data_IF_978153020654
#
_entry.id   IF_978153020654
#
_cell.length_a   1.000
_cell.length_b   1.000
_cell.length_c   1.000
_cell.angle_alpha   90.00
_cell.angle_beta   90.00
_cell.angle_gamma   90.00
#
_symmetry.space_group_name_H-M   'P 1'
#
loop_
_entity.id
_entity.type
_entity.pdbx_description
1 polymer ?
#
# COMPACT_ATOMS: atom_id res chain seq x y z
N UNK A 1 16.55 -3.23 4.31
CA UNK A 1 16.15 -3.07 3.00
C UNK A 1 14.74 -1.83 3.45
N UNK A 2 14.78 -0.99 3.02
CA UNK A 2 13.71 0.07 2.88
C UNK A 2 12.87 -0.53 2.14
N UNK A 3 11.32 -0.03 2.44
CA UNK A 3 10.07 -0.57 1.14
C UNK A 3 9.37 0.66 1.53
N UNK A 4 8.94 0.99 0.32
CA UNK A 4 7.56 1.92 0.36
C UNK A 4 6.80 1.16 -0.20
N UNK A 5 5.51 0.62 0.83
CA UNK A 5 4.59 -0.50 0.42
C UNK A 5 3.51 0.07 -0.25
N UNK A 6 3.29 1.62 -0.23
CA UNK A 6 2.26 2.22 -1.18
C UNK A 6 2.46 3.61 -1.54
N UNK A 7 2.41 3.73 -3.00
CA UNK A 7 2.80 5.16 -3.73
C UNK A 7 2.24 4.60 -5.40
N UNK A 8 1.70 5.60 -5.66
CA UNK A 8 0.88 5.72 -7.04
C UNK A 8 2.05 6.54 -7.89
N UNK A 9 2.54 5.38 -8.81
CA UNK A 9 3.11 5.90 -9.64
C UNK A 9 3.47 5.64 -10.86
N UNK A 10 2.58 4.85 -11.54
CA UNK A 10 2.38 4.74 -12.74
C UNK A 10 1.61 5.92 -13.81
N UNK A 11 2.54 5.61 -14.96
CA UNK A 11 2.08 7.09 -15.47
C UNK A 11 0.43 6.71 -15.84
N UNK A 12 -0.46 7.81 -15.22
CA UNK A 12 -1.64 7.55 -15.48
C UNK A 12 -2.43 6.69 -15.99
N UNK A 13 -2.21 5.49 -14.72
CA UNK A 13 -3.10 4.70 -14.45
C UNK A 13 -4.25 4.53 -13.13
N UNK A 14 -3.65 5.79 -12.23
CA UNK A 14 -4.56 6.54 -12.09
C UNK A 14 -4.84 7.83 -11.71
N UNK A 15 -5.05 8.49 -10.52
CA UNK A 15 -5.04 9.98 -10.60
C UNK A 15 -3.74 10.28 -9.50
N UNK A 16 -2.57 9.30 -9.49
CA UNK A 16 -1.70 9.51 -8.81
C UNK A 16 -0.66 10.70 -8.97
N UNK A 17 -0.41 9.54 -10.89
CA UNK A 17 0.77 10.15 -11.71
C UNK A 17 0.10 10.47 -12.82
N UNK A 18 -0.10 11.87 -13.38
CA UNK A 18 -0.63 12.78 -14.12
C UNK A 18 0.30 12.02 -15.41
N UNK A 19 1.57 11.55 -15.43
CA UNK A 19 2.34 11.30 -16.57
C UNK A 19 4.13 10.64 -16.55
N UNK A 20 4.71 10.48 -17.66
CA UNK A 20 5.85 10.00 -17.05
C UNK A 20 6.89 10.33 -16.67
N UNK A 21 6.67 11.69 -17.04
CA UNK A 21 7.86 12.48 -16.41
C UNK A 21 7.59 12.69 -14.93
N UNK A 22 6.46 12.82 -14.00
CA UNK A 22 6.08 12.81 -12.83
C UNK A 22 6.34 11.57 -12.26
N UNK A 23 6.10 10.55 -12.75
CA UNK A 23 6.24 9.20 -12.48
C UNK A 23 7.61 8.88 -11.95
N UNK A 24 8.73 9.29 -12.90
CA UNK A 24 10.19 9.09 -12.80
C UNK A 24 11.16 9.95 -12.03
N UNK A 25 10.11 11.34 -11.63
CA UNK A 25 10.73 12.33 -10.67
C UNK A 25 9.85 11.56 -9.23
N UNK A 26 9.02 10.83 -9.64
CA UNK A 26 8.74 10.11 -8.25
C UNK A 26 9.61 9.11 -7.92
N UNK A 27 9.82 8.05 -8.69
CA UNK A 27 11.34 7.04 -8.62
C UNK A 27 12.36 7.77 -8.04
N UNK A 28 12.69 8.64 -9.06
CA UNK A 28 14.15 9.45 -8.38
C UNK A 28 14.17 10.06 -7.18
N UNK A 29 12.99 10.42 -6.45
CA UNK A 29 12.89 10.91 -4.70
C UNK A 29 12.70 9.70 -3.57
N UNK A 30 12.28 8.68 -4.39
CA UNK A 30 12.34 7.06 -3.74
C UNK A 30 13.58 6.74 -3.57
N UNK A 31 14.32 6.66 -4.48
CA UNK A 31 15.98 6.48 -4.66
C UNK A 31 16.92 7.50 -3.61
N UNK A 32 16.39 8.75 -3.92
CA UNK A 32 17.50 9.36 -3.02
C UNK A 32 16.86 9.11 -1.32
N UNK A 33 15.87 9.02 -1.20
CA UNK A 33 15.46 8.54 -0.03
C UNK A 33 16.05 6.82 0.51
N UNK A 34 16.31 6.58 -0.69
CA UNK A 34 17.06 5.31 0.30
C UNK A 34 15.96 4.08 -0.19
N UNK A 35 14.82 4.26 -0.50
CA UNK A 35 13.99 2.69 -0.68
C UNK A 35 14.76 2.27 -2.02
N UNK A 36 14.27 0.87 -2.11
CA UNK A 36 14.69 -0.55 -2.49
C UNK A 36 13.75 -1.06 -2.99
N UNK A 37 12.62 -1.10 -2.65
CA UNK A 37 11.50 -1.71 -3.18
C UNK A 37 10.18 -0.75 -3.42
N UNK A 38 10.24 -0.39 -3.82
CA UNK A 38 8.90 0.77 -4.34
C UNK A 38 7.32 0.04 -4.87
N UNK A 39 6.49 -0.22 -4.23
CA UNK A 39 5.32 -0.65 -4.57
C UNK A 39 4.57 0.02 -5.04
N UNK A 40 4.09 -0.33 -6.28
CA UNK A 40 3.16 0.28 -7.33
C UNK A 40 1.67 -0.35 -7.06
N UNK A 41 1.00 0.64 -6.20
CA UNK A 41 -0.48 0.19 -6.09
C UNK A 41 -1.45 1.37 -6.99
N UNK A 42 -1.61 1.27 -7.97
CA UNK A 42 -2.91 2.14 -8.57
C UNK A 42 -4.13 1.68 -7.98
N UNK A 43 -4.84 2.83 -7.85
CA UNK A 43 -6.34 2.61 -7.64
C UNK A 43 -6.95 1.52 -7.87
N UNK A 44 -7.66 0.57 -7.88
CA UNK A 44 -8.81 -0.52 -7.97
C UNK A 44 -9.92 -0.02 -8.02
N UNK A 45 -11.18 0.06 -8.42
CA UNK A 45 -12.47 0.38 -8.01
C UNK A 45 -13.44 -0.46 -8.57
N UNK A 46 -13.89 -1.81 -7.82
CA UNK A 46 -14.54 -2.43 -8.18
C UNK A 46 -16.04 -1.97 -8.22
N UNK A 47 -16.35 -2.27 -9.78
CA UNK A 47 -17.83 -1.74 -10.06
C UNK A 47 -17.90 -0.80 -10.94
N UNK A 48 -16.20 0.26 -10.97
CA UNK A 48 -16.27 1.33 -12.69
C UNK A 48 -15.28 0.92 -12.80
N UNK A 49 -14.22 -0.20 -12.80
CA UNK A 49 -13.57 -1.04 -13.32
C UNK A 49 -13.72 -2.31 -13.68
N UNK A 50 -12.99 -3.10 -14.67
CA UNK A 50 -13.15 -4.68 -14.73
C UNK A 50 -11.54 -4.91 -14.45
N UNK A 51 -11.28 -6.38 -13.99
CA UNK A 51 -10.23 -6.59 -13.11
C UNK A 51 -9.03 -7.06 -14.34
N UNK A 52 -9.62 -6.82 -15.59
CA UNK A 52 -9.11 -7.42 -16.94
C UNK A 52 -8.63 -5.80 -17.51
N UNK A 53 -9.29 -5.15 -17.59
CA UNK A 53 -9.06 -3.70 -17.87
C UNK A 53 -8.29 -2.71 -16.70
N UNK A 54 -8.40 -3.47 -15.84
CA UNK A 54 -7.34 -2.88 -14.54
C UNK A 54 -5.78 -3.53 -14.98
N UNK A 55 -5.76 -4.81 -14.84
CA UNK A 55 -4.79 -5.40 -14.97
C UNK A 55 -4.04 -5.26 -17.02
N UNK A 56 -4.41 -4.93 -17.40
CA UNK A 56 -4.04 -4.50 -18.75
C UNK A 56 -3.37 -3.30 -18.62
N UNK A 57 -3.83 -2.22 -18.45
CA UNK A 57 -3.73 -0.68 -17.99
C UNK A 57 -2.71 -0.79 -16.88
N UNK A 58 -2.53 -1.37 -16.21
CA UNK A 58 -1.14 -1.73 -15.02
C UNK A 58 0.36 -2.28 -15.64
N UNK A 59 0.11 -3.26 -16.74
CA UNK A 59 0.87 -3.85 -16.97
C UNK A 59 1.92 -3.00 -18.01
N UNK A 60 0.85 -1.76 -18.95
CA UNK A 60 0.75 -1.30 -20.13
C UNK A 60 1.90 0.09 -19.02
N UNK A 61 1.17 0.32 -18.17
CA UNK A 61 2.16 1.72 -17.69
C UNK A 61 2.83 1.41 -16.53
N UNK A 62 3.25 0.03 -16.43
CA UNK A 62 4.58 -0.59 -15.67
C UNK A 62 5.63 -0.42 -16.64
N UNK A 63 5.68 -1.60 -18.09
CA UNK A 63 6.56 -1.52 -19.08
C UNK A 63 6.97 0.11 -19.22
N UNK A 64 5.90 0.85 -19.54
CA UNK A 64 6.31 2.41 -20.07
C UNK A 64 7.10 3.04 -19.30
N UNK A 65 6.28 3.05 -17.23
CA UNK A 65 7.62 3.25 -16.63
C UNK A 65 8.73 2.89 -16.38
N UNK A 66 9.16 1.89 -16.33
CA UNK A 66 10.47 0.61 -16.34
C UNK A 66 11.24 1.06 -17.46
N UNK A 67 10.80 1.28 -18.59
CA UNK A 67 11.74 1.55 -20.07
C UNK A 67 12.38 2.46 -19.87
N UNK A 68 12.25 3.82 -19.06
CA UNK A 68 13.21 4.92 -18.94
C UNK A 68 14.24 4.41 -17.73
N UNK A 69 13.59 3.51 -16.47
CA UNK A 69 14.59 3.59 -15.15
C UNK A 69 16.10 3.19 -15.52
N UNK A 70 16.27 4.00 -14.18
CA UNK A 70 18.01 3.67 -15.27
C UNK A 70 18.27 2.22 -13.94
N UNK A 71 19.34 1.58 -13.74
CA UNK A 71 19.91 0.19 -13.16
C UNK A 71 20.20 0.64 -11.98
N UNK A 72 20.07 0.65 -10.99
CA UNK A 72 20.08 1.79 -9.97
C UNK A 72 18.73 2.59 -9.05
N UNK A 73 17.57 2.90 -9.60
CA UNK A 73 16.22 2.41 -9.60
C UNK A 73 15.84 1.55 -8.59
N UNK A 74 14.72 1.97 -7.53
CA UNK A 74 14.44 1.01 -6.50
C UNK A 74 14.06 -0.18 -7.67
N UNK A 75 13.56 -1.33 -7.08
CA UNK A 75 12.60 -2.27 -7.91
C UNK A 75 11.28 -1.66 -7.51
N UNK A 76 10.02 -1.70 -8.83
CA UNK A 76 9.08 -1.66 -9.08
C UNK A 76 7.87 -2.88 -8.68
N UNK A 77 7.64 -3.12 -7.91
CA UNK A 77 6.78 -4.22 -7.14
C UNK A 77 5.22 -3.82 -7.58
N UNK A 78 4.64 -4.13 -8.48
CA UNK A 78 3.19 -4.11 -9.10
C UNK A 78 2.16 -4.83 -7.69
N UNK A 79 1.12 -3.82 -7.31
CA UNK A 79 -0.11 -4.20 -6.68
C UNK A 79 -1.04 -3.69 -7.11
N UNK A 80 -1.87 -3.70 -6.16
CA UNK A 80 -3.19 -3.04 -6.54
C UNK A 80 -3.70 -2.69 -5.38
N UNK A 81 -4.01 -0.80 -5.06
CA UNK A 81 -4.69 -0.48 -4.00
C UNK A 81 -6.37 -0.75 -4.54
N UNK A 82 -6.88 -2.03 -3.29
CA UNK A 82 -8.03 -2.56 -3.72
C UNK A 82 -9.34 -1.76 -2.75
N UNK A 83 -10.20 -0.92 -3.50
CA UNK A 83 -11.23 -0.75 -2.26
C UNK A 83 -11.87 -1.60 -2.03
N UNK A 84 -12.56 -2.10 -0.85
CA UNK A 84 -13.40 -3.11 -0.31
C UNK A 84 -14.69 -2.66 -0.89
N UNK A 85 -15.32 -4.12 -0.90
CA UNK A 85 -16.84 -3.80 -1.89
C UNK A 85 -17.33 -5.45 -1.13
N UNK A 86 -18.68 -5.12 -0.86
CA UNK A 86 -19.01 -6.54 -0.51
C UNK A 86 -18.72 -7.20 -1.69
N UNK A 87 -18.49 -8.36 -1.71
CA UNK A 87 -18.54 -9.83 -2.59
C UNK A 87 -17.06 -9.67 -3.39
N UNK A 88 -16.27 -8.65 -2.92
CA UNK A 88 -14.78 -9.01 -3.38
C UNK A 88 -14.11 -10.23 -3.83
N UNK A 89 -14.52 -11.28 -2.19
CA UNK A 89 -13.93 -11.96 -2.97
C UNK A 89 -14.22 -13.24 -3.94
N UNK A 90 -15.49 -12.94 -4.66
CA UNK A 90 -16.31 -13.00 -6.02
C UNK A 90 -15.16 -12.59 -7.32
N UNK A 91 -14.67 -11.74 -7.02
CA UNK A 91 -13.99 -11.14 -8.25
C UNK A 91 -13.43 -11.98 -9.23
N UNK A 92 -13.20 -12.14 -10.59
CA UNK A 92 -12.74 -12.79 -11.40
C UNK A 92 -10.65 -12.06 -11.43
N UNK A 93 -10.33 -13.19 -11.15
CA UNK A 93 -8.24 -12.61 -11.27
C UNK A 93 -8.12 -11.95 -10.15
N UNK A 94 -9.10 -12.06 -9.27
CA UNK A 94 -8.55 -11.14 -7.58
C UNK A 94 -7.24 -11.10 -7.04
N UNK A 95 -6.81 -13.04 -7.08
CA UNK A 95 -5.43 -12.91 -6.41
C UNK A 95 -4.29 -12.19 -7.47
N UNK A 96 -4.38 -11.58 -8.90
CA UNK A 96 -3.23 -10.30 -9.52
C UNK A 96 -3.70 -9.49 -9.40
N UNK A 97 -4.58 -9.02 -8.66
CA UNK A 97 -4.59 -7.66 -7.51
C UNK A 97 -3.75 -7.84 -6.21
N UNK A 98 -3.16 -9.17 -5.74
CA UNK A 98 -2.60 -8.88 -5.35
C UNK A 98 -0.88 -8.51 -5.56
N UNK A 99 -0.13 -7.96 -4.53
CA UNK A 99 1.47 -7.47 -4.61
C UNK A 99 1.72 -8.76 -5.96
N UNK A 100 2.66 -8.40 -6.55
CA UNK A 100 3.68 -9.45 -7.47
C UNK A 100 4.63 -10.40 -6.81
N UNK A 101 3.82 -12.07 -7.06
CA UNK A 101 4.35 -13.21 -6.70
C UNK A 101 4.11 -13.62 -4.98
N UNK A 102 3.04 -12.60 -4.58
CA UNK A 102 2.52 -13.05 -3.13
C UNK A 102 1.50 -13.21 -3.33
N UNK A 103 0.49 -13.39 -1.91
CA UNK A 103 -0.76 -13.76 -1.68
C UNK A 103 -1.19 -11.80 -1.12
N UNK A 104 -0.26 -10.89 -0.81
CA UNK A 104 -0.74 -10.10 0.10
C UNK A 104 -1.64 -9.07 -1.02
N UNK A 105 -2.97 -8.49 -0.22
CA UNK A 105 -4.06 -7.74 -0.99
C UNK A 105 -3.82 -6.39 -0.19
N UNK A 106 -3.19 -5.30 -0.43
CA UNK A 106 -3.99 -4.17 0.06
C UNK A 106 -5.50 -3.73 -0.05
N UNK A 107 -5.98 -3.37 0.75
CA UNK A 107 -7.16 -3.20 0.89
C UNK A 107 -7.66 -1.69 1.32
N UNK A 108 -8.55 -0.49 0.41
CA UNK A 108 -9.14 0.43 1.03
C UNK A 108 -10.45 0.25 1.62
N UNK A 109 -10.53 1.32 2.58
CA UNK A 109 -11.60 0.95 3.02
C UNK A 109 -12.50 2.19 2.33
N UNK A 110 -14.17 1.37 2.11
CA UNK A 110 -14.84 2.82 0.93
C UNK A 110 -15.52 3.60 2.83
N UNK A 111 -15.60 4.69 2.23
CA UNK A 111 -16.16 5.71 2.89
C UNK A 111 -17.28 5.52 4.22
N UNK A 112 -17.93 5.04 3.39
CA UNK A 112 -19.24 4.35 4.47
C UNK A 112 -19.14 2.85 5.17
N UNK A 113 -17.80 2.36 5.43
CA UNK A 113 -17.27 1.46 6.04
C UNK A 113 -17.99 1.34 7.71
N UNK A 114 -18.53 0.06 7.70
CA UNK A 114 -19.19 -0.51 8.66
C UNK A 114 -18.31 -1.76 8.84
N UNK A 115 -17.54 -2.70 9.70
CA UNK A 115 -17.23 -3.63 10.36
C UNK A 115 -18.32 -4.84 9.64
N UNK A 116 -19.48 -5.09 10.63
CA UNK A 116 -20.54 -6.08 10.11
C UNK A 116 -20.93 -6.14 8.91
N UNK A 117 -20.82 -5.00 7.98
CA UNK A 117 -21.68 -5.02 6.72
C UNK A 117 -20.07 -6.27 5.91
N UNK A 118 -18.94 -5.80 5.77
CA UNK A 118 -18.29 -6.45 5.43
C UNK A 118 -17.31 -7.70 5.96
N UNK A 119 -17.67 -8.10 7.20
CA UNK A 119 -16.89 -8.82 7.94
C UNK A 119 -17.03 -10.49 7.28
N UNK A 120 -18.53 -10.80 6.43
CA UNK A 120 -17.91 -12.33 5.95
C UNK A 120 -17.50 -11.84 4.74
N UNK A 121 -16.99 -10.68 3.82
CA UNK A 121 -16.03 -10.46 2.55
C UNK A 121 -14.88 -10.99 3.16
N UNK A 122 -14.12 -9.78 4.50
CA UNK A 122 -12.95 -9.92 4.46
C UNK A 122 -12.64 -11.34 5.05
N UNK A 123 -13.42 -12.14 5.48
CA UNK A 123 -13.41 -13.84 6.48
C UNK A 123 -12.98 -14.74 4.99
N UNK A 124 -14.14 -14.59 3.86
CA UNK A 124 -13.85 -14.82 2.82
C UNK A 124 -12.40 -14.38 2.02
N UNK A 125 -12.23 -13.49 2.32
CA UNK A 125 -10.89 -13.40 1.46
C UNK A 125 -9.51 -13.81 2.01
N UNK A 126 -9.99 -13.96 3.32
CA UNK A 126 -8.76 -14.22 4.04
C UNK A 126 -8.89 -15.85 4.15
N UNK A 127 -9.73 -16.48 4.37
CA UNK A 127 -10.08 -17.99 4.78
C UNK A 127 -10.46 -18.84 3.51
N UNK A 128 -11.06 -18.21 2.40
CA UNK A 128 -11.21 -19.16 1.00
C UNK A 128 -10.71 -18.91 0.07
N UNK A 129 -10.12 -17.39 -0.35
CA UNK A 129 -9.18 -16.92 -1.39
C UNK A 129 -7.62 -17.26 -0.86
N UNK A 130 -7.74 -17.44 0.59
CA UNK A 130 -6.02 -17.42 1.38
C UNK A 130 -5.59 -16.34 1.18
N UNK A 131 -6.03 -15.12 0.87
CA UNK A 131 -5.37 -14.09 1.06
C UNK A 131 -4.99 -13.38 2.09
N UNK A 132 -3.62 -12.89 2.32
CA UNK A 132 -3.44 -12.23 3.61
C UNK A 132 -3.72 -10.12 3.14
N UNK A 133 -4.38 -9.96 3.98
CA UNK A 133 -5.04 -8.22 3.94
C UNK A 133 -4.47 -7.62 5.12
N UNK A 134 -4.44 -6.47 4.04
CA UNK A 134 -3.47 -5.12 4.93
C UNK A 134 -4.18 -4.20 4.46
N UNK A 135 -4.80 -3.73 5.44
CA UNK A 135 -5.48 -2.37 4.96
C UNK A 135 -4.71 -1.01 5.05
N UNK A 136 -4.90 -0.83 4.08
CA UNK A 136 -4.24 0.92 3.92
C UNK A 136 -4.14 1.81 4.64
N UNK A 137 -3.83 2.60 4.71
CA UNK A 137 -3.58 3.74 5.10
C UNK A 137 -4.57 4.25 6.75
N UNK A 138 -4.48 3.35 8.02
CA UNK A 138 -5.39 3.03 8.99
C UNK A 138 -5.15 4.43 9.69
N UNK A 139 -4.17 5.36 8.90
CA UNK A 139 -4.20 6.11 9.82
C UNK A 139 -5.59 7.29 9.85
N UNK A 140 -5.73 7.20 8.51
CA UNK A 140 -6.59 8.42 8.13
C UNK A 140 -8.16 7.55 8.70
N UNK A 141 -8.24 6.92 9.20
CA UNK A 141 -9.74 6.13 10.01
C UNK A 141 -9.41 5.83 11.00
N UNK A 142 -8.66 5.95 11.76
CA UNK A 142 -8.16 4.86 13.19
C UNK A 142 -9.69 4.13 13.88
N UNK A 143 -10.71 4.63 13.79
CA UNK A 143 -11.78 4.83 14.86
C UNK A 143 -12.36 2.89 13.89
N UNK A 144 -12.19 3.19 12.83
CA UNK A 144 -12.85 2.42 11.63
C UNK A 144 -12.03 1.33 11.65
N UNK A 145 -10.41 1.83 11.84
CA UNK A 145 -9.79 0.95 11.87
C UNK A 145 -9.15 -0.62 13.01
N UNK A 146 -9.31 0.14 14.00
CA UNK A 146 -9.16 -0.37 15.31
C UNK A 146 -9.63 -1.82 15.18
N UNK A 147 -11.22 -1.84 15.00
CA UNK A 147 -11.93 -3.13 15.37
C UNK A 147 -11.45 -4.40 14.33
N UNK A 148 -10.89 -3.94 13.04
CA UNK A 148 -10.39 -4.71 11.94
C UNK A 148 -8.44 -5.21 12.81
N UNK A 149 -7.96 -4.15 13.18
CA UNK A 149 -6.60 -4.76 13.70
C UNK A 149 -6.75 -5.34 14.82
N UNK A 150 -7.83 -5.59 15.96
CA UNK A 150 -8.58 -6.25 16.67
C UNK A 150 -8.56 -7.61 16.57
N UNK A 151 -9.39 -7.84 15.67
CA UNK A 151 -9.81 -9.11 14.47
C UNK A 151 -8.43 -9.66 14.10
N UNK A 152 -7.04 -8.86 13.78
CA UNK A 152 -6.19 -9.70 13.39
C UNK A 152 -5.66 -9.29 12.25
N UNK A 153 -6.57 -8.06 11.36
CA UNK A 153 -5.91 -7.78 10.00
C UNK A 153 -4.86 -6.99 10.29
N UNK A 154 -4.05 -6.97 9.44
CA UNK A 154 -2.71 -6.26 9.56
C UNK A 154 -3.10 -4.58 8.85
N UNK A 155 -2.65 -4.20 9.09
CA UNK A 155 -2.26 -2.45 8.81
C UNK A 155 -1.42 -1.85 8.13
N UNK A 156 -1.67 -0.93 7.17
CA UNK A 156 -0.29 0.28 6.73
C UNK A 156 -0.60 1.35 7.02
N UNK A 157 0.50 2.15 7.26
CA UNK A 157 0.32 3.48 7.95
C UNK A 157 0.94 4.68 6.97
N UNK A 158 0.65 5.74 6.29
CA UNK A 158 1.31 6.84 5.75
C UNK A 158 2.26 6.92 6.88
N UNK A 159 3.37 7.39 6.15
CA UNK A 159 4.73 7.71 6.62
C UNK A 159 4.45 9.34 7.22
N UNK A 160 3.57 10.11 6.77
CA UNK A 160 3.07 11.48 7.03
C UNK A 160 2.35 11.29 8.80
N UNK A 161 1.82 10.20 8.61
CA UNK A 161 0.69 10.45 10.12
C UNK A 161 1.82 10.39 11.33
N UNK A 162 3.25 10.15 11.29
CA UNK A 162 4.13 9.74 12.10
C UNK A 162 5.05 11.09 12.47
N UNK A 163 4.77 11.98 11.61
CA UNK A 163 5.58 13.71 11.50
C UNK A 163 4.51 14.34 12.46
N UNK A 164 3.55 13.89 12.62
CA UNK A 164 2.74 14.50 13.40
C UNK A 164 2.71 14.51 14.88
N UNK A 165 2.06 14.87 15.89
CA UNK A 165 1.95 14.51 17.51
C UNK A 165 0.39 14.17 17.45
N UNK A 166 -0.51 14.33 16.40
CA UNK A 166 -1.68 13.41 16.82
C UNK A 166 -1.36 12.32 16.50
N UNK A 167 -2.34 11.83 17.73
CA UNK A 167 -2.37 9.66 17.62
C UNK A 167 -1.19 9.26 17.76
N UNK A 168 -0.11 9.65 17.96
CA UNK A 168 1.41 8.82 17.96
C UNK A 168 1.49 8.31 18.81
N UNK A 169 1.16 8.34 20.14
CA UNK A 169 1.00 6.99 21.01
C UNK A 169 0.35 5.59 20.38
N UNK A 170 -1.20 5.85 19.56
CA UNK A 170 -1.66 5.15 18.98
C UNK A 170 -0.53 4.20 18.14
N UNK A 171 -0.34 5.54 17.28
CA UNK A 171 0.55 4.43 16.34
C UNK A 171 1.51 3.56 16.57
N UNK A 172 1.94 3.94 17.21
CA UNK A 172 3.26 3.38 17.94
C UNK A 172 2.78 1.98 18.52
N UNK A 173 1.65 2.02 19.48
CA UNK A 173 1.32 0.86 20.03
C UNK A 173 0.73 0.20 18.94
N UNK A 174 0.27 0.22 18.00
CA UNK A 174 0.05 -0.36 17.01
C UNK A 174 1.20 -0.86 16.10
N UNK A 175 2.52 -0.66 15.92
CA UNK A 175 3.60 -0.91 15.57
C UNK A 175 4.12 -1.52 16.59
N UNK A 176 4.11 -1.52 17.99
CA UNK A 176 5.16 -2.36 18.67
C UNK A 176 4.08 -3.56 19.14
N UNK A 177 3.06 -3.96 19.06
CA UNK A 177 1.93 -5.46 19.13
C UNK A 177 1.91 -5.77 17.57
N UNK A 178 2.10 -5.55 16.40
CA UNK A 178 2.76 -6.01 15.59
C UNK A 178 1.61 -5.95 14.58
N UNK A 179 0.07 -5.30 14.80
CA UNK A 179 -0.37 -4.64 13.77
C UNK A 179 -0.15 -3.55 12.93
N UNK A 180 0.74 -3.27 12.91
CA UNK A 180 1.15 -2.41 11.84
C UNK A 180 2.29 -3.43 10.54
N UNK A 181 2.27 -3.56 9.58
CA UNK A 181 3.55 -4.45 8.99
C UNK A 181 3.88 -3.46 8.13
N UNK A 182 3.56 -2.67 8.15
CA UNK A 182 3.96 -1.58 6.26
C UNK A 182 3.87 -0.17 6.65
N UNK A 183 4.73 0.66 6.30
CA UNK A 183 4.67 1.95 6.00
C UNK A 183 4.52 2.30 4.42
N UNK A 184 3.53 2.89 4.17
CA UNK A 184 3.79 3.56 2.69
C UNK A 184 3.48 5.48 2.28
N UNK A 185 4.39 5.22 1.34
CA UNK A 185 4.37 7.20 1.28
C UNK A 185 2.64 7.63 0.58
N UNK A 186 1.95 6.72 0.29
CA UNK A 186 0.99 7.29 -0.33
C UNK A 186 0.94 8.29 -1.19
N UNK A 187 2.24 8.33 -2.25
CA UNK A 187 2.78 9.34 -2.94
C UNK A 187 1.54 9.57 -4.09
N UNK A 188 1.28 10.75 -4.31
CA UNK A 188 0.52 11.12 -5.56
C UNK A 188 1.12 12.55 -5.78
N UNK A 189 1.91 12.43 -7.42
CA UNK A 189 1.95 13.19 -8.03
C UNK A 189 3.08 14.29 -7.67
N UNK A 190 3.09 14.35 -6.25
CA UNK A 190 4.32 15.61 -5.77
C UNK A 190 5.21 15.40 -4.81
N UNK A 191 5.78 15.94 -4.35
CA UNK A 191 7.83 15.50 -3.52
C UNK A 191 7.54 15.66 -2.43
N UNK A 192 6.61 15.81 -1.93
CA UNK A 192 6.47 15.85 -0.55
C UNK A 192 7.05 14.41 0.63
N UNK A 193 6.09 13.73 -0.03
CA UNK A 193 6.26 12.05 0.30
C UNK A 193 7.44 11.48 1.14
N UNK A 194 8.54 11.78 0.68
CA UNK A 194 9.68 11.32 1.01
C UNK A 194 10.55 11.71 2.29
N UNK A 195 10.15 12.93 2.38
CA UNK A 195 10.37 14.13 3.48
C UNK A 195 9.97 13.29 4.72
N UNK A 196 8.49 13.29 4.56
CA UNK A 196 7.99 12.48 5.43
C UNK A 196 8.35 11.04 6.10
N UNK A 197 8.86 10.26 4.89
CA UNK A 197 9.09 9.07 4.99
C UNK A 197 10.46 9.22 5.47
N UNK A 198 10.99 9.59 5.50
CA UNK A 198 12.50 9.97 6.32
C UNK A 198 12.49 10.66 7.73
N UNK A 199 11.73 11.24 7.89
CA UNK A 199 11.78 11.73 9.28
C UNK A 199 10.65 10.37 9.95
N UNK A 200 9.76 9.82 9.19
CA UNK A 200 9.27 8.73 9.91
C UNK A 200 10.56 7.60 10.45
N UNK A 201 11.75 7.86 9.67
CA UNK A 201 12.16 7.02 9.62
C UNK A 201 13.38 6.80 10.97
N UNK A 202 13.58 8.61 10.84
CA UNK A 202 14.03 9.37 12.15
C UNK A 202 13.24 8.89 13.96
N UNK A 203 12.09 8.98 13.12
CA UNK A 203 11.44 9.03 14.53
C UNK A 203 11.07 8.00 15.09
N UNK A 204 10.83 6.55 14.71
CA UNK A 204 10.69 5.35 14.90
C UNK A 204 11.79 4.89 15.40
N UNK A 205 13.30 5.22 14.86
CA UNK A 205 14.71 4.90 15.42
C UNK A 205 14.92 2.74 15.17
N UNK A 206 14.57 2.40 16.41
CA UNK A 206 14.65 0.78 15.99
C UNK A 206 13.52 -0.18 15.29
N UNK A 207 12.32 0.85 15.85
CA UNK A 207 10.84 0.25 15.30
C UNK A 207 10.79 -0.01 13.84
N UNK A 208 11.37 1.27 13.61
CA UNK A 208 11.57 1.14 11.66
C UNK A 208 12.20 0.23 11.04
N UNK A 209 13.19 -0.17 11.60
CA UNK A 209 14.22 -1.49 11.14
C UNK A 209 13.14 -3.32 11.17
N UNK A 210 12.68 -2.89 12.69
CA UNK A 210 11.64 -4.26 12.73
C UNK A 210 10.05 -3.86 11.78
N UNK A 211 9.78 -2.52 11.43
CA UNK A 211 8.71 -2.57 10.23
C UNK A 211 8.97 -2.90 9.01
N UNK A 212 10.34 -2.86 8.78
CA UNK A 212 10.91 -2.75 7.39
C UNK A 212 11.01 -4.41 7.03
N UNK A 213 11.96 -5.23 8.47
CA UNK A 213 11.53 -6.61 8.13
C UNK A 213 9.66 -7.35 8.19
N UNK A 214 8.91 -6.67 8.78
CA UNK A 214 7.90 -7.52 8.75
C UNK A 214 7.31 -7.00 7.09
N UNK A 215 7.62 -6.00 6.82
CA UNK A 215 7.30 -5.60 5.28
C UNK A 215 7.92 -6.51 4.49
N UNK A 216 8.92 -6.59 4.50
CA UNK A 216 9.83 -7.89 3.90
C UNK A 216 9.50 -9.27 4.12
N UNK A 217 9.22 -9.45 5.08
CA UNK A 217 8.53 -10.95 5.44
C UNK A 217 7.10 -11.07 5.26
N UNK A 218 6.42 -10.07 4.57
CA UNK A 218 5.34 -10.31 3.92
C UNK A 218 5.06 -10.24 2.19
N UNK A 219 6.07 -9.69 1.92
CA UNK A 219 6.24 -9.53 0.46
C UNK A 219 7.10 -10.70 0.14
N UNK A 220 7.68 -11.46 0.94
CA UNK A 220 8.42 -12.97 0.55
C UNK A 220 10.16 -12.58 -0.21
N UNK A 221 10.45 -11.55 1.07
CA UNK A 221 11.96 -11.02 0.17
C UNK A 221 12.88 -11.12 1.19
#
# INVERSE_FOLDING_TARGET
MNIDFHAHILPKADHGSDGQETSLRQVALAKEAGIQILAATPHFYPGSDTSDAFLDRRARRLAELTADLDRNAPEILPGAEVQLCRGLHHLDRLSELCFKGTNVLLVELPPDFRFSQFERTLEALQYDCKLQIVIAHVDRYPELAMPLLDAGYLGQLNASSLCTLFRKKLYYSWIEDGSIVALGSDLHGTTTGYTQFLQAKKKLGKLYDELMERSKTILGR
#
